data_IF_230835219737
#
_entry.id   IF_230835219737
#
_cell.length_a   1.000
_cell.length_b   1.000
_cell.length_c   1.000
_cell.angle_alpha   90.00
_cell.angle_beta   90.00
_cell.angle_gamma   90.00
#
_symmetry.space_group_name_H-M   'P 1'
#
loop_
_entity.id
_entity.type
_entity.pdbx_description
1 polymer ?
#
# COMPACT_ATOMS: atom_id res chain seq x y z
N UNK A 1 -14.86 -6.01 1.11
CA UNK A 1 -16.61 -5.81 1.15
C UNK A 1 -17.16 -6.02 2.33
N UNK A 2 -15.99 -6.74 3.32
CA UNK A 2 -16.54 -6.91 4.97
C UNK A 2 -17.23 -5.46 5.54
N UNK A 3 -16.40 -4.74 5.09
CA UNK A 3 -16.73 -3.12 5.87
C UNK A 3 -17.98 -2.23 5.66
N UNK A 4 -18.33 -2.24 4.29
CA UNK A 4 -19.41 -2.18 3.87
C UNK A 4 -20.88 -2.68 4.07
N UNK A 5 -20.91 -4.10 4.13
CA UNK A 5 -21.86 -4.49 5.06
C UNK A 5 -21.89 -4.46 6.96
N UNK A 6 -20.90 -4.19 7.30
CA UNK A 6 -20.98 -3.97 9.03
C UNK A 6 -21.98 -2.32 8.93
N UNK A 7 -20.80 -1.86 8.31
CA UNK A 7 -21.82 -0.07 8.15
C UNK A 7 -22.60 0.08 6.98
N UNK A 8 -23.98 -0.19 6.64
CA UNK A 8 -24.51 0.29 5.38
C UNK A 8 -25.15 1.63 5.32
N UNK A 9 -25.36 2.26 6.31
CA UNK A 9 -25.44 3.47 6.57
C UNK A 9 -24.92 4.36 7.62
N UNK A 10 -24.96 5.81 7.31
CA UNK A 10 -23.94 6.52 8.45
C UNK A 10 -24.74 6.69 9.34
N UNK A 11 -25.96 6.45 10.02
CA UNK A 11 -26.29 6.04 11.28
C UNK A 11 -25.91 4.86 11.96
N UNK A 12 -25.83 3.79 11.54
CA UNK A 12 -24.72 2.60 11.68
C UNK A 12 -23.78 3.11 12.03
N UNK A 13 -22.96 3.97 11.60
CA UNK A 13 -21.38 4.10 12.25
C UNK A 13 -22.31 5.52 13.71
N UNK A 14 -23.26 5.88 13.40
CA UNK A 14 -23.46 6.50 14.83
C UNK A 14 -23.48 5.71 15.81
N UNK A 15 -24.19 4.60 15.79
CA UNK A 15 -24.99 3.68 16.37
C UNK A 15 -23.42 2.66 16.81
N UNK A 16 -22.74 2.71 16.35
CA UNK A 16 -21.51 1.84 16.63
C UNK A 16 -20.48 3.04 17.83
N UNK A 17 -20.74 4.58 17.55
CA UNK A 17 -19.78 5.20 18.45
C UNK A 17 -18.85 5.93 17.68
N UNK A 18 -18.77 5.67 16.30
CA UNK A 18 -17.53 6.35 15.74
C UNK A 18 -17.85 7.72 15.10
N UNK A 19 -19.21 8.20 15.25
CA UNK A 19 -20.07 9.68 14.90
C UNK A 19 -20.63 9.98 15.96
N UNK A 20 -20.55 11.48 16.35
CA UNK A 20 -21.52 12.00 17.05
C UNK A 20 -22.51 12.19 16.19
N UNK A 21 -24.08 12.53 16.67
CA UNK A 21 -25.40 12.78 16.21
C UNK A 21 -25.21 14.16 15.18
N UNK A 22 -24.46 15.31 16.22
CA UNK A 22 -24.10 16.68 15.95
C UNK A 22 -23.15 16.37 14.75
N UNK A 23 -22.11 15.77 14.41
CA UNK A 23 -20.96 15.74 13.24
C UNK A 23 -21.74 14.67 11.97
N UNK A 24 -22.91 13.80 12.53
CA UNK A 24 -23.97 13.71 11.48
C UNK A 24 -24.27 14.43 11.04
N UNK A 25 -25.41 15.53 11.76
CA UNK A 25 -25.88 16.75 10.64
C UNK A 25 -24.67 17.61 10.12
N UNK A 26 -23.77 17.91 10.72
CA UNK A 26 -22.88 18.53 9.88
C UNK A 26 -22.65 18.19 8.65
N UNK A 27 -21.86 16.67 8.62
CA UNK A 27 -21.38 15.94 7.36
C UNK A 27 -22.67 15.97 6.55
N UNK A 28 -23.65 16.23 7.09
CA UNK A 28 -25.50 16.62 6.27
C UNK A 28 -25.61 17.61 5.15
N UNK A 29 -24.73 18.96 5.75
CA UNK A 29 -25.23 19.72 5.32
C UNK A 29 -23.92 19.92 3.92
N UNK A 30 -23.02 18.77 3.81
CA UNK A 30 -21.97 19.26 3.03
C UNK A 30 -22.47 18.31 1.93
N UNK A 31 -22.89 19.25 1.07
CA UNK A 31 -23.68 18.96 -0.26
C UNK A 31 -22.90 19.27 -1.70
N UNK A 32 -22.23 17.44 -1.38
CA UNK A 32 -21.09 17.40 -2.58
C UNK A 32 -21.34 15.93 -2.74
N UNK A 33 -21.02 15.78 -4.53
CA UNK A 33 -21.57 14.26 -4.83
C UNK A 33 -20.54 13.19 -4.65
N UNK A 34 -19.20 13.93 -4.15
CA UNK A 34 -18.24 13.23 -3.85
C UNK A 34 -18.10 12.47 -2.66
N UNK A 35 -17.42 11.52 -1.94
CA UNK A 35 -16.97 11.30 -1.12
C UNK A 35 -16.62 12.19 -0.16
N UNK A 36 -16.84 12.18 1.17
CA UNK A 36 -17.17 12.91 2.13
C UNK A 36 -16.20 12.29 3.33
N UNK A 37 -15.28 11.62 2.74
CA UNK A 37 -14.04 11.03 3.86
C UNK A 37 -13.00 11.69 4.54
N UNK A 38 -13.02 12.81 3.93
CA UNK A 38 -12.07 14.39 4.14
C UNK A 38 -12.73 14.61 4.96
N UNK A 39 -13.35 15.06 5.55
CA UNK A 39 -14.31 15.82 6.21
C UNK A 39 -13.60 15.83 7.65
N UNK A 40 -13.64 14.51 8.22
CA UNK A 40 -13.54 14.14 9.54
C UNK A 40 -11.90 14.71 9.66
N UNK A 41 -11.00 14.07 8.38
CA UNK A 41 -9.27 14.56 8.70
C UNK A 41 -9.19 16.06 9.08
N UNK A 42 -10.37 16.92 7.92
CA UNK A 42 -10.08 18.46 8.46
C UNK A 42 -10.55 19.24 9.79
N UNK A 43 -11.19 18.19 10.43
CA UNK A 43 -11.94 18.67 11.65
C UNK A 43 -10.62 17.95 12.55
N UNK A 44 -10.13 17.02 12.65
CA UNK A 44 -8.72 16.39 13.29
C UNK A 44 -7.74 17.74 13.43
N UNK A 45 -7.44 18.41 12.12
CA UNK A 45 -6.56 19.31 11.96
C UNK A 45 -7.22 20.04 12.65
N UNK A 46 -7.98 20.84 12.53
CA UNK A 46 -8.70 21.67 13.37
C UNK A 46 -8.82 21.84 15.00
N UNK A 47 -8.88 20.98 15.03
CA UNK A 47 -8.61 20.21 16.92
C UNK A 47 -7.54 20.43 17.30
N UNK A 48 -6.58 20.23 16.26
CA UNK A 48 -4.68 20.80 16.73
C UNK A 48 -4.76 22.22 16.55
N UNK A 49 -5.31 22.58 15.92
CA UNK A 49 -5.10 24.44 15.95
C UNK A 49 -5.71 24.80 17.56
N UNK A 50 -6.98 24.03 17.88
CA UNK A 50 -7.96 25.23 18.95
C UNK A 50 -6.85 23.84 20.08
N UNK A 51 -6.17 22.96 19.84
CA UNK A 51 -5.37 22.46 20.93
C UNK A 51 -4.12 23.30 21.04
N UNK A 52 -3.54 24.16 20.52
CA UNK A 52 -2.35 25.11 20.49
C UNK A 52 -2.51 26.07 20.82
N UNK A 53 -4.40 26.45 20.54
CA UNK A 53 -4.62 27.74 21.22
C UNK A 53 -5.00 27.86 22.78
N UNK A 54 -5.27 26.68 23.16
CA UNK A 54 -5.80 26.30 24.50
C UNK A 54 -4.74 25.66 25.01
N UNK A 55 -3.33 25.82 24.54
CA UNK A 55 -1.93 25.39 25.45
C UNK A 55 -2.22 24.21 26.13
N UNK A 56 -2.54 23.25 25.08
CA UNK A 56 -2.72 21.87 25.70
C UNK A 56 -0.86 21.17 25.07
N UNK A 57 -0.69 21.73 24.15
CA UNK A 57 0.74 21.86 23.44
C UNK A 57 1.61 22.57 23.94
N UNK A 58 2.92 21.71 24.25
CA UNK A 58 4.02 22.47 24.96
C UNK A 58 4.46 23.69 23.99
N UNK A 59 4.49 23.18 23.17
CA UNK A 59 5.67 23.77 21.91
C UNK A 59 4.46 23.88 20.51
N UNK A 60 4.62 24.77 19.65
CA UNK A 60 4.42 25.08 17.98
C UNK A 60 4.80 23.85 17.20
N UNK A 61 5.94 23.61 17.65
CA UNK A 61 6.52 22.58 16.95
C UNK A 61 5.49 20.51 17.48
N UNK A 62 5.31 20.56 18.34
CA UNK A 62 4.39 19.30 18.71
C UNK A 62 3.20 19.27 17.54
N UNK A 63 2.27 20.27 17.59
CA UNK A 63 1.68 20.37 16.80
C UNK A 63 1.86 19.83 15.42
N UNK A 64 3.35 20.45 14.54
CA UNK A 64 3.30 20.25 13.71
C UNK A 64 3.45 18.68 13.32
N UNK A 65 4.06 18.41 14.00
CA UNK A 65 4.56 16.53 14.82
C UNK A 65 2.67 15.95 14.27
N UNK A 66 1.69 16.40 14.77
CA UNK A 66 0.40 15.98 15.26
C UNK A 66 0.02 15.99 13.70
N UNK A 67 0.12 17.09 12.83
CA UNK A 67 -0.12 17.10 11.65
C UNK A 67 0.28 16.57 10.99
N UNK A 68 1.99 15.99 10.75
CA UNK A 68 2.57 14.94 9.59
C UNK A 68 1.72 13.73 9.94
N UNK A 69 1.53 13.68 11.13
CA UNK A 69 0.90 12.03 11.46
C UNK A 69 -0.59 12.66 10.97
N UNK A 70 -1.37 13.30 10.90
CA UNK A 70 -2.45 12.79 10.35
C UNK A 70 -2.41 13.20 8.53
N UNK A 71 -1.01 13.90 8.06
CA UNK A 71 -0.93 13.73 6.73
C UNK A 71 -0.88 12.67 6.11
N UNK A 72 0.28 11.85 6.89
CA UNK A 72 0.83 10.43 6.56
C UNK A 72 -0.41 9.92 6.21
N UNK A 73 -1.69 10.07 7.07
CA UNK A 73 -2.56 8.68 7.24
C UNK A 73 -3.61 9.19 6.32
N UNK A 74 -3.59 10.39 6.00
CA UNK A 74 -4.38 11.35 4.91
C UNK A 74 -3.94 10.35 3.31
N UNK A 75 -2.91 9.95 3.11
CA UNK A 75 -1.71 10.21 1.87
C UNK A 75 -2.21 8.70 1.62
N UNK A 76 -2.19 7.69 2.85
CA UNK A 76 -2.21 6.14 2.79
C UNK A 76 -3.80 5.93 2.77
N UNK A 77 -4.82 6.64 3.12
CA UNK A 77 -6.39 6.77 2.80
C UNK A 77 -6.51 6.83 1.48
N UNK A 78 -5.75 7.98 0.44
CA UNK A 78 -6.00 8.27 -0.71
C UNK A 78 -5.52 7.24 -1.49
N UNK A 79 -4.36 6.60 -0.84
CA UNK A 79 -3.75 5.60 -2.20
C UNK A 79 -5.11 4.26 -2.33
N UNK A 80 -5.72 3.80 -0.99
CA UNK A 80 -6.11 3.08 -1.02
C UNK A 80 -7.93 3.14 -2.00
N UNK A 81 -8.21 4.59 -2.11
CA UNK A 81 -9.12 5.15 -2.82
C UNK A 81 -8.90 4.98 -4.12
N UNK A 82 -7.71 5.40 -4.21
CA UNK A 82 -7.03 5.68 -5.63
C UNK A 82 -7.01 3.62 -6.72
N UNK A 83 -6.52 3.01 -5.90
CA UNK A 83 -7.18 1.58 -5.64
C UNK A 83 -8.04 0.88 -6.21
N UNK A 84 -9.52 1.85 -5.33
CA UNK A 84 -10.91 1.30 -5.67
C UNK A 84 -11.19 2.04 -7.00
N UNK A 85 -10.64 3.44 -6.91
CA UNK A 85 -11.56 3.95 -8.25
C UNK A 85 -10.45 3.75 -9.55
N UNK A 86 -9.22 2.71 -9.51
CA UNK A 86 -8.76 2.89 -10.87
C UNK A 86 -8.31 0.92 -10.87
N UNK A 87 -9.36 0.05 -11.60
CA UNK A 87 -8.82 -1.26 -11.37
C UNK A 87 -7.77 -1.84 -12.55
N UNK A 88 -7.20 -2.64 -12.25
CA UNK A 88 -6.30 -3.10 -13.50
C UNK A 88 -7.57 -3.09 -14.80
N UNK A 89 -6.35 -3.04 -15.40
CA UNK A 89 -7.14 -3.00 -17.32
C UNK A 89 -7.94 -4.19 -17.43
N UNK A 90 -8.97 -4.33 -17.78
CA UNK A 90 -9.48 -5.89 -18.30
C UNK A 90 -8.80 -6.42 -19.00
N UNK A 91 -8.04 -6.28 -20.07
CA UNK A 91 -7.17 -6.59 -20.84
C UNK A 91 -6.35 -7.68 -20.49
N UNK A 92 -5.60 -7.28 -19.50
CA UNK A 92 -4.60 -8.18 -18.19
C UNK A 92 -4.81 -9.68 -17.91
N UNK A 93 -6.36 -9.64 -17.18
CA UNK A 93 -6.36 -10.51 -16.23
C UNK A 93 -6.84 -10.98 -17.79
N UNK A 94 -8.21 -10.74 -18.76
CA UNK A 94 -8.05 -11.69 -19.90
C UNK A 94 -7.11 -12.77 -20.27
N UNK A 95 -6.17 -11.55 -21.08
CA UNK A 95 -5.01 -12.37 -21.73
C UNK A 95 -4.52 -13.64 -20.67
N UNK A 96 -4.31 -13.07 -19.63
CA UNK A 96 -3.66 -13.62 -18.93
C UNK A 96 -4.41 -15.14 -18.80
N UNK A 97 -5.71 -15.11 -18.27
CA UNK A 97 -6.35 -16.78 -18.46
C UNK A 97 -6.46 -16.96 -19.80
N UNK A 98 -6.57 -16.50 -20.55
CA UNK A 98 -6.38 -17.11 -22.13
C UNK A 98 -5.24 -17.83 -22.31
N UNK A 99 -4.44 -17.17 -22.40
CA UNK A 99 -2.91 -18.15 -21.74
C UNK A 99 -3.01 -19.23 -20.98
N UNK A 100 -3.35 -19.05 -19.85
CA UNK A 100 -3.67 -20.28 -19.39
C UNK A 100 -4.99 -21.36 -19.53
N UNK A 101 -5.66 -21.43 -20.35
CA UNK A 101 -6.92 -21.88 -20.97
C UNK A 101 -6.06 -22.12 -21.97
N UNK A 102 -5.39 -21.81 -22.63
CA UNK A 102 -4.62 -22.34 -23.60
C UNK A 102 -3.68 -23.22 -23.66
N UNK A 103 -3.15 -23.19 -22.71
CA UNK A 103 -1.36 -23.89 -22.15
C UNK A 103 -1.84 -24.60 -21.00
N UNK A 104 -3.32 -25.10 -20.95
CA UNK A 104 -3.77 -26.07 -20.37
C UNK A 104 -3.55 -27.29 -20.18
N UNK A 105 -2.32 -27.97 -19.73
CA UNK A 105 -1.57 -29.28 -20.14
C UNK A 105 -1.23 -29.52 -21.07
N UNK A 106 -0.79 -28.33 -21.45
CA UNK A 106 0.95 -28.11 -22.44
C UNK A 106 2.00 -28.10 -21.18
N UNK A 107 2.25 -29.88 -21.02
CA UNK A 107 4.15 -29.62 -20.59
C UNK A 107 5.08 -29.50 -21.76
N UNK A 108 5.94 -28.53 -21.50
CA UNK A 108 6.90 -28.75 -22.55
C UNK A 108 7.77 -30.09 -22.04
N UNK A 109 8.22 -30.70 -23.47
CA UNK A 109 8.73 -31.80 -23.19
C UNK A 109 10.18 -31.99 -21.82
N UNK A 110 10.10 -32.81 -21.19
CA UNK A 110 11.20 -33.20 -20.03
C UNK A 110 12.44 -33.38 -20.48
N UNK A 111 13.62 -32.45 -20.43
CA UNK A 111 14.77 -32.80 -20.86
C UNK A 111 15.61 -32.25 -19.53
N UNK A 112 16.64 -33.13 -19.14
CA UNK A 112 17.79 -32.92 -18.13
C UNK A 112 18.17 -31.32 -18.50
N UNK A 113 18.12 -30.36 -17.42
CA UNK A 113 18.42 -29.69 -17.15
C UNK A 113 19.77 -29.39 -17.35
N UNK A 114 20.65 -28.30 -17.72
CA UNK A 114 21.62 -27.95 -17.74
C UNK A 114 22.70 -27.82 -16.81
N UNK A 115 21.83 -27.75 -15.30
CA UNK A 115 22.52 -28.16 -14.29
C UNK A 115 22.71 -29.69 -13.89
N UNK A 116 22.23 -30.49 -14.55
CA UNK A 116 22.34 -31.51 -14.10
C UNK A 116 23.86 -32.13 -14.52
N UNK A 117 24.20 -31.37 -14.92
CA UNK A 117 26.06 -31.38 -15.38
C UNK A 117 26.57 -30.71 -13.56
N UNK A 118 27.55 -31.66 -13.19
CA UNK A 118 28.43 -30.90 -12.35
C UNK A 118 29.54 -29.71 -12.52
N UNK A 119 29.53 -30.17 -13.53
CA UNK A 119 31.03 -29.12 -14.28
C UNK A 119 30.22 -28.18 -15.04
N UNK A 120 28.77 -28.04 -14.79
CA UNK A 120 28.11 -26.92 -15.44
C UNK A 120 28.57 -25.17 -14.95
N UNK A 121 29.28 -24.30 -15.50
CA UNK A 121 29.17 -23.08 -15.13
C UNK A 121 28.49 -21.88 -15.81
N UNK A 122 27.62 -20.98 -15.76
CA UNK A 122 26.75 -20.23 -15.84
C UNK A 122 27.59 -19.49 -16.89
N UNK A 123 27.47 -19.42 -18.33
CA UNK A 123 28.17 -18.08 -19.20
C UNK A 123 27.61 -16.49 -19.05
N UNK A 124 28.33 -15.82 -18.41
CA UNK A 124 27.99 -14.56 -18.08
C UNK A 124 28.90 -13.56 -19.39
N UNK A 125 27.68 -12.74 -20.09
CA UNK A 125 28.38 -11.85 -21.02
C UNK A 125 29.51 -11.33 -20.44
N UNK A 126 31.08 -10.73 -21.42
CA UNK A 126 31.65 -9.71 -20.71
C UNK A 126 32.16 -8.51 -20.08
N UNK A 127 30.69 -8.45 -20.41
CA UNK A 127 30.23 -6.65 -20.05
C UNK A 127 29.92 -7.04 -18.34
N UNK A 128 29.38 -7.82 -18.35
CA UNK A 128 28.77 -8.59 -16.71
C UNK A 128 29.80 -8.72 -15.94
N UNK A 129 30.85 -9.20 -16.64
CA UNK A 129 32.09 -9.91 -15.92
C UNK A 129 32.91 -8.38 -15.73
N UNK A 130 33.31 -7.34 -14.69
CA UNK A 130 33.56 -5.93 -14.23
C UNK A 130 34.55 -6.26 -13.07
N UNK A 131 34.14 -7.64 -12.69
CA UNK A 131 35.13 -8.36 -11.08
C UNK A 131 34.53 -9.86 -11.75
N UNK A 132 36.16 -10.79 -11.91
CA UNK A 132 35.98 -11.75 -12.02
C UNK A 132 35.72 -12.66 -11.02
N UNK A 133 35.67 -14.19 -10.96
CA UNK A 133 35.44 -15.20 -9.63
C UNK A 133 35.65 -14.43 -8.38
N UNK A 134 36.65 -13.70 -8.38
CA UNK A 134 36.85 -13.04 -6.99
C UNK A 134 36.25 -12.18 -6.40
N UNK A 135 35.02 -12.24 -6.64
CA UNK A 135 33.34 -11.89 -5.82
C UNK A 135 33.00 -12.20 -4.92
N UNK A 136 33.01 -13.30 -4.83
CA UNK A 136 32.29 -14.66 -3.92
C UNK A 136 32.80 -14.25 -2.30
N UNK A 137 31.39 -13.81 -1.87
CA UNK A 137 31.58 -13.35 -0.71
C UNK A 137 31.99 -14.51 0.33
N UNK A 138 32.96 -14.81 0.57
CA UNK A 138 33.43 -16.20 1.49
C UNK A 138 33.28 -15.94 2.48
N UNK A 139 33.12 -14.81 3.20
CA UNK A 139 32.43 -14.22 4.63
C UNK A 139 33.80 -13.36 4.89
N UNK A 140 33.63 -12.64 5.74
CA UNK A 140 35.22 -12.09 6.60
C UNK A 140 36.25 -13.16 7.51
N UNK A 141 35.95 -14.25 7.42
CA UNK A 141 36.87 -15.00 8.61
C UNK A 141 37.47 -16.15 7.64
N UNK A 142 36.90 -16.13 6.21
CA UNK A 142 37.50 -17.68 5.42
C UNK A 142 39.37 -17.29 4.91
N UNK A 143 39.74 -16.22 5.63
CA UNK A 143 41.10 -16.52 5.72
C UNK A 143 42.02 -16.69 7.07
N UNK A 144 41.27 -16.97 8.04
CA UNK A 144 41.77 -17.25 9.26
C UNK A 144 41.88 -19.12 9.78
N UNK A 145 41.51 -19.47 9.02
CA UNK A 145 41.84 -21.07 8.59
C UNK A 145 43.50 -22.03 8.06
#
# INVERSE_FOLDING_TARGET
MRVRTRFPTMESMVKAGFLNMDELKELSKIDLAYNRYWTPLHWALGVSFQALEKKYFETPWARICVQNEIETFRTNLALLCNFDWVPVPISYPQTGLCIVDDEYGACPELTPDSFTDPEYNPVYPEDSKHHGDHGVLTGSAENYR
#
